data_IF_092926228675
#
_entry.id   IF_092926228675
#
_cell.length_a   1.000
_cell.length_b   1.000
_cell.length_c   1.000
_cell.angle_alpha   90.00
_cell.angle_beta   90.00
_cell.angle_gamma   90.00
#
_symmetry.space_group_name_H-M   'P 1'
#
loop_
_entity.id
_entity.type
_entity.pdbx_description
1 polymer ?
#
# COMPACT_ATOMS: atom_id res chain seq x y z
N UNK A 1 -1.32 40.78 6.88
CA UNK A 1 -0.43 40.15 5.86
C UNK A 1 0.45 38.93 6.25
N UNK A 2 0.89 38.64 7.23
CA UNK A 2 1.75 37.50 8.11
C UNK A 2 1.14 36.09 7.92
N UNK A 3 -0.43 36.10 8.19
CA UNK A 3 -1.15 34.90 8.52
C UNK A 3 -1.03 33.87 6.93
N UNK A 4 -1.57 35.30 5.56
CA UNK A 4 -1.64 34.65 4.35
C UNK A 4 -0.17 33.64 4.17
N UNK A 5 0.70 34.61 4.04
CA UNK A 5 2.50 33.73 3.92
C UNK A 5 2.68 32.41 4.30
N UNK A 6 1.79 32.36 5.98
CA UNK A 6 1.84 31.42 6.68
C UNK A 6 0.92 30.26 5.91
N UNK A 7 -0.50 30.53 5.91
CA UNK A 7 -1.47 29.41 5.36
C UNK A 7 -0.77 29.41 3.59
N UNK A 8 -0.29 29.77 3.01
CA UNK A 8 0.32 29.84 1.33
C UNK A 8 1.48 28.81 1.66
N UNK A 9 2.63 28.64 3.06
CA UNK A 9 3.47 28.04 2.92
C UNK A 9 2.90 26.72 2.92
N UNK A 10 1.88 26.61 3.89
CA UNK A 10 1.55 25.23 4.30
C UNK A 10 0.80 24.41 3.12
N UNK A 11 -0.10 24.95 2.56
CA UNK A 11 -0.47 24.30 1.73
C UNK A 11 0.71 23.62 1.06
N UNK A 12 1.70 24.65 -0.32
CA UNK A 12 2.42 24.49 -0.73
C UNK A 12 3.14 23.15 0.17
N UNK A 13 3.57 23.48 1.18
CA UNK A 13 4.29 21.99 1.70
C UNK A 13 3.28 20.84 1.73
N UNK A 14 1.97 20.76 1.81
CA UNK A 14 0.99 19.82 1.48
C UNK A 14 0.78 19.30 0.11
N UNK A 15 0.90 19.98 -0.92
CA UNK A 15 1.18 19.85 -2.18
C UNK A 15 2.43 19.18 -2.57
N UNK A 16 3.60 19.71 -2.26
CA UNK A 16 4.75 18.70 -2.29
C UNK A 16 5.09 17.46 -1.81
N UNK A 17 4.52 17.11 -0.86
CA UNK A 17 4.44 15.83 0.37
C UNK A 17 3.26 15.33 -0.64
N UNK A 18 2.29 15.44 -0.70
CA UNK A 18 1.46 14.74 -1.74
C UNK A 18 1.97 14.52 -3.25
N UNK A 19 3.20 15.15 -3.78
CA UNK A 19 3.70 14.83 -5.41
C UNK A 19 4.92 13.50 -5.13
N UNK A 20 5.74 14.04 -3.87
CA UNK A 20 6.57 12.96 -3.18
C UNK A 20 6.14 11.60 -3.02
N UNK A 21 5.04 11.49 -1.98
CA UNK A 21 4.02 10.05 -1.88
C UNK A 21 3.41 9.93 -3.24
N UNK A 22 2.45 10.32 -3.97
CA UNK A 22 2.62 9.68 -5.40
C UNK A 22 3.64 8.96 -6.10
N UNK A 23 4.54 9.20 -5.72
CA UNK A 23 6.06 9.16 -6.65
C UNK A 23 6.64 7.67 -6.35
N UNK A 24 6.92 8.35 -4.40
CA UNK A 24 6.80 6.80 -4.05
C UNK A 24 6.08 5.77 -3.64
N UNK A 25 4.73 5.93 -4.01
CA UNK A 25 3.78 4.84 -4.43
C UNK A 25 4.17 3.72 -5.57
N UNK A 26 4.12 4.59 -6.60
CA UNK A 26 4.63 4.71 -7.46
C UNK A 26 5.54 3.14 -8.22
N UNK A 27 6.72 3.97 -7.72
CA UNK A 27 7.81 2.90 -7.58
C UNK A 27 8.18 1.50 -6.94
N UNK A 28 7.86 2.24 -5.48
CA UNK A 28 8.88 1.76 -4.04
C UNK A 28 7.24 0.82 -3.67
N UNK A 29 6.40 1.59 -3.25
CA UNK A 29 5.32 0.63 -2.26
C UNK A 29 4.72 -0.04 -3.18
N UNK A 30 4.35 -0.32 -4.44
CA UNK A 30 3.85 -1.00 -5.10
C UNK A 30 4.34 -2.48 -5.58
N UNK A 31 5.52 -2.60 -4.89
CA UNK A 31 6.49 -3.55 -4.95
C UNK A 31 6.73 -4.12 -3.49
N UNK A 32 6.47 -3.57 -2.43
CA UNK A 32 6.65 -3.73 -0.98
C UNK A 32 5.47 -4.52 -0.44
N UNK A 33 5.29 -6.01 0.02
CA UNK A 33 4.19 -6.50 0.72
C UNK A 33 4.65 -6.41 2.44
N UNK A 34 4.55 -5.35 3.01
CA UNK A 34 4.82 -4.85 4.65
C UNK A 34 3.27 -5.20 5.06
N UNK A 35 3.22 -5.64 6.35
CA UNK A 35 1.93 -5.53 7.58
C UNK A 35 1.55 -4.03 8.16
N UNK A 36 0.47 -4.31 7.57
CA UNK A 36 -0.29 -2.93 7.82
C UNK A 36 0.90 -2.31 9.63
N UNK A 37 0.57 -3.18 10.74
CA UNK A 37 0.97 -2.68 11.90
C UNK A 37 2.25 -2.25 11.75
N UNK A 38 3.33 -2.56 10.92
CA UNK A 38 4.55 -2.17 10.93
C UNK A 38 4.84 -0.62 10.35
N UNK A 39 3.99 -0.51 9.63
CA UNK A 39 3.90 0.71 8.72
C UNK A 39 3.38 1.96 9.72
N UNK A 40 2.07 1.46 10.72
CA UNK A 40 1.15 2.38 11.63
C UNK A 40 2.56 2.71 13.04
N UNK A 41 3.81 1.22 13.27
CA UNK A 41 4.69 1.60 14.59
C UNK A 41 5.62 2.76 14.34
N UNK A 42 6.08 2.36 12.88
CA UNK A 42 7.10 3.43 12.16
C UNK A 42 6.53 4.66 12.31
N UNK A 43 5.56 4.95 11.72
CA UNK A 43 4.84 6.56 11.91
C UNK A 43 4.78 6.87 13.37
N UNK A 44 4.16 6.14 14.02
CA UNK A 44 3.97 6.59 15.26
C UNK A 44 4.99 6.42 16.03
N UNK A 45 6.29 5.66 16.44
CA UNK A 45 8.07 5.84 16.52
C UNK A 45 8.10 7.47 16.31
N UNK A 46 8.10 7.50 14.78
CA UNK A 46 8.89 8.75 14.37
C UNK A 46 8.13 10.23 15.17
N UNK A 47 6.71 9.96 15.11
CA UNK A 47 6.10 10.92 15.77
C UNK A 47 6.37 11.32 17.42
N UNK A 48 6.99 10.27 18.16
CA UNK A 48 7.31 10.19 19.17
C UNK A 48 8.55 10.70 19.01
N UNK A 49 9.39 10.63 18.66
CA UNK A 49 10.89 10.60 18.43
C UNK A 49 11.24 12.08 18.08
N UNK A 50 9.81 12.74 17.26
CA UNK A 50 10.18 14.21 17.09
C UNK A 50 9.98 14.99 18.27
N UNK A 51 8.74 14.59 19.14
CA UNK A 51 8.74 15.23 20.52
C UNK A 51 9.68 15.36 21.13
N UNK A 52 10.85 14.26 21.38
CA UNK A 52 12.20 13.85 21.91
C UNK A 52 13.57 14.68 21.25
N UNK A 53 13.13 14.55 20.18
CA UNK A 53 14.61 15.25 19.48
C UNK A 53 14.65 16.86 19.30
N UNK A 54 13.10 17.44 19.46
CA UNK A 54 12.95 18.77 19.42
C UNK A 54 14.27 19.35 18.22
N UNK A 55 13.20 19.04 17.00
CA UNK A 55 14.63 19.48 16.03
C UNK A 55 14.32 21.41 16.09
N UNK A 56 15.76 22.28 16.25
CA UNK A 56 15.95 23.15 16.12
C UNK A 56 15.97 23.49 14.43
N UNK A 57 16.46 23.52 13.90
CA UNK A 57 16.49 23.38 12.53
C UNK A 57 15.07 23.45 11.76
N UNK A 58 14.29 24.59 11.06
CA UNK A 58 13.59 24.67 10.19
C UNK A 58 13.31 23.39 9.27
N UNK A 59 14.38 23.44 8.62
CA UNK A 59 14.42 22.57 7.42
C UNK A 59 14.64 20.92 7.84
N UNK A 60 14.99 20.84 8.66
CA UNK A 60 15.14 19.27 9.57
C UNK A 60 13.55 19.16 9.95
N UNK A 61 12.84 20.41 10.53
CA UNK A 61 11.79 19.74 11.46
C UNK A 61 10.64 19.56 10.16
N UNK A 62 11.10 20.55 9.42
CA UNK A 62 10.07 20.16 7.56
C UNK A 62 10.12 18.70 7.16
N UNK A 63 10.97 18.31 7.00
CA UNK A 63 11.76 17.28 6.63
C UNK A 63 11.06 16.14 7.35
N UNK A 64 11.55 16.01 8.74
CA UNK A 64 11.02 14.92 9.39
C UNK A 64 9.39 14.77 9.95
N UNK A 65 8.89 16.07 9.83
CA UNK A 65 7.40 16.20 9.88
C UNK A 65 6.87 15.32 8.10
N UNK A 66 7.82 15.72 7.08
CA UNK A 66 6.93 15.00 5.67
C UNK A 66 7.69 13.61 5.47
N UNK A 67 8.55 12.88 6.36
CA UNK A 67 8.63 11.39 6.00
C UNK A 67 7.23 10.73 7.19
N UNK A 68 7.22 11.61 8.46
CA UNK A 68 5.82 10.83 9.41
C UNK A 68 5.35 10.72 8.48
N UNK A 69 4.14 12.26 7.88
CA UNK A 69 3.38 12.03 6.96
C UNK A 69 2.87 11.48 5.71
N UNK A 70 4.19 11.62 5.15
CA UNK A 70 4.61 9.92 4.18
C UNK A 70 3.86 8.11 4.40
N UNK A 71 4.57 8.12 5.86
CA UNK A 71 4.77 6.87 5.91
C UNK A 71 2.91 6.68 6.67
N UNK A 72 2.59 7.52 7.38
CA UNK A 72 1.24 7.20 8.10
C UNK A 72 -0.07 7.59 6.72
N UNK A 73 0.28 8.25 5.95
CA UNK A 73 -0.34 8.01 4.01
C UNK A 73 -0.07 6.56 3.35
N UNK A 74 0.62 6.32 3.51
CA UNK A 74 1.49 4.77 3.29
C UNK A 74 0.45 3.87 3.90
N UNK A 75 0.01 3.99 5.21
CA UNK A 75 -0.56 3.36 6.28
C UNK A 75 -1.59 3.00 5.91
N UNK A 76 -2.40 4.61 5.91
CA UNK A 76 -3.83 4.58 5.09
C UNK A 76 -4.14 4.32 3.70
N UNK A 77 -3.37 4.12 3.21
CA UNK A 77 -4.03 3.62 1.06
C UNK A 77 -3.76 1.94 1.61
N UNK A 78 -2.54 1.60 2.50
CA UNK A 78 -2.46 0.05 2.67
C UNK A 78 -4.00 -0.33 3.50
N UNK A 79 -4.45 0.36 4.32
CA UNK A 79 -5.94 0.00 5.10
C UNK A 79 -6.64 0.06 3.85
N UNK A 80 -7.47 1.01 2.86
CA UNK A 80 -7.88 1.25 2.31
C UNK A 80 -8.07 0.66 1.19
N UNK A 81 -7.10 0.39 0.35
CA UNK A 81 -6.69 -0.83 -0.81
C UNK A 81 -6.62 -2.09 -0.26
N UNK A 82 -6.41 -2.28 0.78
CA UNK A 82 -5.83 -4.24 0.78
C UNK A 82 -4.06 -4.08 0.67
N UNK A 83 -3.51 -4.93 0.66
CA UNK A 83 -2.23 -5.35 -0.06
C UNK A 83 -2.06 -5.64 -1.91
N UNK A 84 -1.39 -5.32 -2.25
CA UNK A 84 -1.74 -5.82 -3.78
C UNK A 84 -1.97 -7.48 -3.94
N UNK A 85 -3.27 -7.32 -4.81
CA UNK A 85 -3.46 -9.07 -5.17
C UNK A 85 -2.71 -9.81 -5.50
N UNK A 86 -1.92 -10.71 -4.77
CA UNK A 86 -1.23 -11.65 -5.50
C UNK A 86 -1.53 -11.85 -6.55
N UNK A 87 -1.67 -11.85 -7.80
CA UNK A 87 -1.63 -12.21 -9.22
C UNK A 87 -1.56 -14.06 -8.86
N UNK A 88 -2.85 -14.08 -8.81
CA UNK A 88 -3.28 -15.91 -8.50
C UNK A 88 -2.66 -16.56 -9.94
N UNK A 89 -1.91 -17.17 -9.72
CA UNK A 89 -1.45 -17.71 -11.18
C UNK A 89 -2.66 -19.35 -11.41
N UNK A 90 -3.78 -18.55 -11.50
CA UNK A 90 -4.42 -19.46 -12.78
C UNK A 90 -4.10 -20.40 -13.27
N UNK A 91 -3.93 -21.43 -12.53
CA UNK A 91 -3.56 -22.28 -12.63
C UNK A 91 -4.69 -23.36 -14.04
N UNK A 92 -4.53 -23.06 -14.83
CA UNK A 92 -5.78 -23.58 -15.58
C UNK A 92 -5.34 -24.83 -15.63
N UNK A 93 -6.03 -25.98 -14.66
CA UNK A 93 -5.90 -27.29 -14.78
C UNK A 93 -7.14 -27.88 -15.87
N UNK A 94 -6.63 -28.88 -17.05
CA UNK A 94 -7.19 -29.05 -17.78
C UNK A 94 -8.46 -30.03 -17.56
N UNK A 95 -9.78 -29.38 -17.72
CA UNK A 95 -10.87 -29.75 -17.39
C UNK A 95 -11.39 -31.43 -17.07
N UNK A 96 -11.27 -32.37 -16.33
CA UNK A 96 -11.54 -33.97 -16.71
C UNK A 96 -12.22 -33.64 -17.79
N UNK A 97 -11.98 -35.40 -18.37
CA UNK A 97 -12.68 -35.64 -19.70
C UNK A 97 -14.33 -35.76 -19.33
N UNK A 98 -15.10 -35.42 -19.98
CA UNK A 98 -16.32 -35.97 -19.79
C UNK A 98 -16.81 -36.92 -20.09
N UNK A 99 -16.99 -37.87 -18.75
CA UNK A 99 -17.70 -39.16 -19.18
C UNK A 99 -16.59 -39.98 -19.79
N UNK A 100 -15.80 -40.69 -19.13
CA UNK A 100 -15.04 -42.16 -19.75
C UNK A 100 -16.21 -43.30 -19.76
N UNK A 101 -17.01 -43.39 -19.30
CA UNK A 101 -18.06 -44.89 -18.32
C UNK A 101 -19.15 -44.78 -18.87
N UNK A 102 -19.70 -44.10 -19.77
CA UNK A 102 -21.30 -44.00 -20.38
C UNK A 102 -21.47 -45.39 -21.39
N UNK A 103 -20.28 -46.32 -21.87
CA UNK A 103 -20.89 -46.59 -22.57
C UNK A 103 -20.79 -48.58 -22.18
N UNK A 104 -20.18 -48.73 -21.34
CA UNK A 104 -19.73 -50.25 -20.97
C UNK A 104 -20.85 -51.04 -20.61
N UNK A 105 -22.08 -50.23 -20.28
CA UNK A 105 -23.19 -51.27 -19.82
C UNK A 105 -24.05 -51.56 -21.29
N UNK A 106 -23.72 -50.72 -21.94
CA UNK A 106 -24.33 -51.03 -24.05
C UNK A 106 -23.81 -52.73 -24.59
N UNK A 107 -23.33 -52.60 -23.74
CA UNK A 107 -22.52 -54.16 -24.83
C UNK A 107 -22.98 -55.51 -24.14
N UNK A 108 -23.66 -55.70 -23.09
CA UNK A 108 -24.05 -56.48 -21.81
C UNK A 108 -25.29 -56.96 -22.33
N UNK A 109 -26.11 -56.28 -23.04
CA UNK A 109 -27.31 -56.66 -23.29
C UNK A 109 -27.54 -57.19 -25.07
N UNK A 110 -26.88 -57.84 -25.17
CA UNK A 110 -27.66 -58.83 -26.48
C UNK A 110 -27.11 -60.32 -26.09
N UNK A 111 -28.71 -61.15 -26.59
CA UNK A 111 -28.58 -62.16 -26.40
C UNK A 111 -27.81 -63.45 -26.45
#
# INVERSE_FOLDING_TARGET
MQIFWVIASIVIFVVLVFQVFQLLNKHIFNRIRINKWILLAISLGLLVFQFVYKPTNYWERYALSAVIVIFFLWFLEIKQFGNPKQEQKVVIKSKAKPNRIKNINKNKKAP
#
